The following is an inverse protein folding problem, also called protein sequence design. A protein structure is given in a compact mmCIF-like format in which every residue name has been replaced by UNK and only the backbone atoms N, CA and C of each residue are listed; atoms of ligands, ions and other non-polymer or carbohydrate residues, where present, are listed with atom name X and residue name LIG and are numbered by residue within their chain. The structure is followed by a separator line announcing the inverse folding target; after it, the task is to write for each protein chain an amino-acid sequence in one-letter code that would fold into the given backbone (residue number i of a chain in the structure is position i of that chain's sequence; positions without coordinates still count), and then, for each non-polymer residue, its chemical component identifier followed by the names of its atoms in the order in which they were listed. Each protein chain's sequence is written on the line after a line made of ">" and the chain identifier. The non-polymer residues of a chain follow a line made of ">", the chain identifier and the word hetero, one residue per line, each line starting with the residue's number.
data_IF_071472990549
#
_entry.id   IF_071472990549
#
_cell.length_a   1.000
_cell.length_b   1.000
_cell.length_c   1.000
_cell.angle_alpha   90.00
_cell.angle_beta   90.00
_cell.angle_gamma   90.00
#
_symmetry.space_group_name_H-M   'P 1'
#
loop_
_entity.id
_entity.type
_entity.pdbx_description
1 polymer ?
#
# COMPACT_ATOMS: atom_id res chain seq x y z
N UNK A 1 -85.74 -37.42 -48.27
CA UNK A 1 -85.86 -37.86 -46.97
C UNK A 1 -84.89 -38.30 -46.60
N UNK A 2 -84.37 -38.20 -45.00
CA UNK A 2 -83.58 -38.69 -44.31
C UNK A 2 -82.05 -38.74 -44.40
N UNK A 3 -81.41 -37.86 -43.48
CA UNK A 3 -80.55 -37.81 -42.41
C UNK A 3 -79.29 -38.38 -42.23
N UNK A 4 -77.90 -38.24 -42.41
CA UNK A 4 -77.33 -37.45 -41.26
C UNK A 4 -76.92 -38.52 -40.27
N UNK A 5 -75.33 -39.09 -40.13
CA UNK A 5 -74.11 -38.60 -39.17
C UNK A 5 -73.50 -40.11 -39.57
N UNK A 6 -71.96 -39.50 -39.86
CA UNK A 6 -70.95 -40.62 -39.66
C UNK A 6 -70.26 -39.39 -38.74
N UNK A 7 -70.16 -39.80 -37.18
CA UNK A 7 -68.86 -39.27 -36.29
C UNK A 7 -67.61 -39.57 -36.41
N UNK A 8 -66.71 -39.06 -37.46
CA UNK A 8 -65.18 -39.14 -37.20
C UNK A 8 -64.47 -38.57 -36.05
N UNK A 9 -64.15 -39.54 -35.19
CA UNK A 9 -63.16 -39.28 -33.59
C UNK A 9 -62.10 -38.72 -34.15
N UNK A 10 -61.95 -37.69 -34.04
CA UNK A 10 -60.20 -36.93 -34.23
C UNK A 10 -59.38 -37.23 -33.00
N UNK A 11 -58.84 -38.28 -32.73
CA UNK A 11 -57.91 -38.01 -31.83
C UNK A 11 -56.76 -37.06 -31.95
N UNK A 12 -56.46 -35.91 -31.49
CA UNK A 12 -55.72 -35.19 -31.01
C UNK A 12 -54.37 -35.43 -30.72
N UNK A 13 -53.37 -35.80 -31.08
CA UNK A 13 -52.23 -36.42 -30.10
C UNK A 13 -51.56 -34.81 -30.13
N UNK A 14 -51.75 -34.52 -28.88
CA UNK A 14 -51.40 -33.33 -28.36
C UNK A 14 -49.61 -33.71 -27.58
N UNK A 15 -49.04 -33.18 -28.49
CA UNK A 15 -47.26 -33.40 -28.31
C UNK A 15 -46.84 -32.19 -27.34
N UNK A 16 -46.78 -32.68 -25.85
CA UNK A 16 -46.50 -32.30 -24.76
C UNK A 16 -44.47 -31.67 -25.64
N UNK A 17 -44.81 -30.68 -26.05
CA UNK A 17 -43.25 -29.79 -26.11
C UNK A 17 -42.60 -30.23 -24.59
N UNK A 18 -42.39 -30.94 -24.36
CA UNK A 18 -41.09 -31.02 -23.39
C UNK A 18 -40.25 -29.83 -23.50
N UNK A 19 -39.76 -28.79 -22.57
CA UNK A 19 -39.06 -27.98 -22.44
C UNK A 19 -37.96 -28.80 -23.00
N UNK A 20 -36.68 -28.35 -23.61
CA UNK A 20 -35.40 -29.09 -23.43
C UNK A 20 -34.97 -28.04 -22.06
N UNK A 21 -34.48 -29.22 -21.64
CA UNK A 21 -33.79 -28.72 -20.09
C UNK A 21 -32.00 -28.64 -20.87
N UNK A 22 -32.02 -26.95 -20.54
CA UNK A 22 -30.69 -26.33 -20.58
C UNK A 22 -29.74 -27.38 -20.20
N UNK A 23 -28.46 -27.95 -21.18
CA UNK A 23 -27.80 -28.67 -20.67
C UNK A 23 -26.72 -28.05 -19.35
N UNK A 24 -27.26 -28.25 -18.54
CA UNK A 24 -26.06 -27.62 -17.30
C UNK A 24 -24.87 -28.63 -16.90
N UNK A 25 -23.97 -28.06 -17.19
CA UNK A 25 -22.61 -29.16 -16.75
C UNK A 25 -21.61 -28.13 -16.19
N UNK A 26 -22.32 -27.25 -15.50
CA UNK A 26 -21.01 -26.26 -14.31
C UNK A 26 -22.59 -26.21 -13.07
N UNK A 27 -22.06 -26.78 -12.47
CA UNK A 27 -22.83 -26.31 -11.19
C UNK A 27 -21.54 -26.31 -9.80
N UNK A 28 -22.24 -25.73 -8.32
CA UNK A 28 -21.75 -25.89 -7.82
C UNK A 28 -22.14 -24.50 -6.39
N UNK A 29 -21.39 -24.71 -5.49
CA UNK A 29 -22.20 -23.54 -4.27
C UNK A 29 -21.67 -21.82 -4.92
N UNK A 30 -22.48 -21.68 -3.83
CA UNK A 30 -22.41 -19.81 -3.24
C UNK A 30 -21.95 -19.58 -2.22
N UNK A 31 -21.57 -18.50 -1.64
CA UNK A 31 -21.95 -18.01 -1.14
C UNK A 31 -22.21 -16.26 -0.84
N UNK A 32 -23.39 -15.56 -0.29
CA UNK A 32 -23.53 -13.84 -0.75
C UNK A 32 -23.29 -13.60 0.56
N UNK A 33 -23.03 -12.24 0.78
CA UNK A 33 -22.99 -11.12 1.90
C UNK A 33 -23.61 -10.45 1.26
N UNK A 34 -24.34 -9.52 1.78
CA UNK A 34 -25.35 -8.12 1.72
C UNK A 34 -25.22 -7.12 2.27
N UNK A 35 -24.32 -5.80 1.43
CA UNK A 35 -24.18 -4.53 2.10
C UNK A 35 -24.14 -3.13 0.97
N UNK A 36 -24.93 -2.40 1.58
CA UNK A 36 -24.85 -1.11 0.68
C UNK A 36 -25.16 -1.55 -0.76
N UNK A 37 -26.61 -1.76 -0.71
CA UNK A 37 -26.91 -1.98 -1.64
C UNK A 37 -26.53 -3.16 -2.84
N UNK A 38 -25.62 -3.74 -2.37
CA UNK A 38 -24.48 -4.95 -3.09
C UNK A 38 -24.63 -6.46 -2.37
N UNK A 39 -24.73 -7.56 -3.51
CA UNK A 39 -24.27 -8.32 -3.12
C UNK A 39 -22.79 -8.78 -3.34
N UNK A 40 -21.70 -8.92 -2.54
CA UNK A 40 -20.59 -10.17 -2.80
C UNK A 40 -21.02 -11.35 -2.80
N UNK A 41 -21.13 -11.78 -4.08
CA UNK A 41 -21.44 -13.23 -4.58
C UNK A 41 -19.92 -14.22 -5.08
N UNK A 42 -20.16 -14.98 -4.11
CA UNK A 42 -18.72 -15.73 -4.19
C UNK A 42 -19.04 -17.24 -4.98
N UNK A 43 -19.01 -17.99 -6.02
CA UNK A 43 -19.28 -18.85 -6.76
C UNK A 43 -18.01 -19.94 -6.30
N UNK A 44 -18.40 -21.48 -6.15
CA UNK A 44 -17.41 -22.54 -5.96
C UNK A 44 -17.68 -23.32 -7.19
N UNK A 45 -16.61 -24.30 -7.99
CA UNK A 45 -17.11 -25.19 -8.40
C UNK A 45 -15.96 -26.29 -8.84
N UNK A 46 -15.74 -27.41 -9.35
CA UNK A 46 -14.71 -27.93 -9.69
C UNK A 46 -14.52 -27.61 -11.33
N UNK A 47 -13.28 -27.80 -11.60
CA UNK A 47 -13.07 -27.50 -13.28
C UNK A 47 -12.95 -28.71 -13.49
N UNK A 48 -13.02 -28.49 -14.98
CA UNK A 48 -13.43 -30.13 -15.83
C UNK A 48 -11.59 -30.52 -16.05
N UNK A 49 -11.18 -31.86 -16.04
CA UNK A 49 -10.17 -32.15 -15.53
C UNK A 49 -9.40 -32.38 -16.62
N UNK A 50 -9.30 -31.62 -17.61
CA UNK A 50 -8.62 -31.24 -18.91
C UNK A 50 -7.71 -29.76 -18.29
N UNK A 51 -8.44 -28.97 -17.46
CA UNK A 51 -8.08 -27.86 -17.14
C UNK A 51 -7.04 -27.39 -16.59
N UNK A 52 -6.44 -26.60 -17.09
CA UNK A 52 -5.00 -26.29 -16.51
C UNK A 52 -3.59 -27.26 -15.83
N UNK A 53 -4.28 -28.50 -16.81
CA UNK A 53 -3.37 -29.64 -16.57
C UNK A 53 -3.06 -30.27 -14.63
N UNK A 54 -1.82 -31.08 -15.13
CA UNK A 54 -1.46 -31.46 -13.58
C UNK A 54 -1.38 -30.72 -12.65
N UNK A 55 -0.91 -29.51 -12.78
CA UNK A 55 -0.37 -27.78 -12.03
C UNK A 55 -1.65 -27.11 -11.03
N UNK A 56 -2.98 -27.94 -11.03
CA UNK A 56 -3.96 -27.39 -10.50
C UNK A 56 -5.15 -28.25 -9.72
N UNK A 57 -4.86 -29.19 -8.13
CA UNK A 57 -5.84 -29.62 -7.71
C UNK A 57 -6.66 -28.94 -6.64
N UNK A 58 -7.55 -28.55 -7.44
CA UNK A 58 -8.59 -27.27 -6.25
C UNK A 58 -9.76 -26.55 -7.19
N UNK A 59 -10.98 -26.54 -6.00
CA UNK A 59 -11.81 -26.02 -6.58
C UNK A 59 -11.88 -24.50 -7.02
N UNK A 60 -12.19 -23.94 -8.58
CA UNK A 60 -12.37 -22.87 -8.53
C UNK A 60 -13.12 -22.37 -7.83
N UNK A 61 -12.73 -20.90 -7.54
CA UNK A 61 -13.57 -19.97 -7.17
C UNK A 61 -13.10 -18.42 -7.20
N UNK A 62 -14.97 -17.56 -7.40
CA UNK A 62 -14.47 -16.23 -8.14
C UNK A 62 -15.47 -15.36 -6.87
N UNK A 63 -15.34 -14.59 -6.46
CA UNK A 63 -15.74 -13.71 -5.63
C UNK A 63 -15.46 -12.34 -6.49
N UNK A 64 -17.54 -11.55 -5.98
CA UNK A 64 -17.53 -10.25 -7.13
C UNK A 64 -19.04 -9.58 -6.12
N UNK A 65 -19.12 -8.18 -5.95
CA UNK A 65 -19.66 -7.58 -5.50
C UNK A 65 -19.99 -6.75 -6.88
N UNK A 66 -21.90 -7.35 -7.13
CA UNK A 66 -22.88 -7.34 -7.48
C UNK A 66 -23.67 -5.93 -7.07
N UNK A 67 -23.91 -5.09 -8.14
CA UNK A 67 -25.57 -4.44 -7.65
C UNK A 67 -26.43 -5.27 -7.88
N UNK A 68 -27.47 -5.34 -6.70
CA UNK A 68 -28.80 -6.08 -5.81
C UNK A 68 -29.93 -6.15 -7.30
N UNK A 69 -30.08 -4.67 -7.78
CA UNK A 69 -30.80 -4.50 -9.23
C UNK A 69 -30.31 -5.62 -10.58
N UNK A 70 -28.85 -5.71 -10.58
CA UNK A 70 -28.30 -6.87 -11.35
C UNK A 70 -28.91 -8.31 -11.48
N UNK A 71 -29.58 -8.38 -9.76
CA UNK A 71 -29.83 -10.00 -9.46
C UNK A 71 -31.25 -9.92 -9.64
N UNK A 72 -31.88 -10.47 -10.52
CA UNK A 72 -33.45 -10.85 -10.76
C UNK A 72 -33.77 -11.73 -9.54
N UNK A 73 -34.64 -11.53 -8.45
CA UNK A 73 -35.34 -12.39 -8.09
C UNK A 73 -34.88 -12.15 -6.38
N UNK A 74 -33.72 -11.29 -6.05
CA UNK A 74 -33.46 -10.96 -4.78
C UNK A 74 -34.12 -10.08 -4.07
N UNK A 75 -34.52 -10.29 -2.69
CA UNK A 75 -35.55 -9.18 -2.36
C UNK A 75 -34.37 -7.89 -2.26
N UNK A 76 -35.09 -6.69 -2.78
CA UNK A 76 -34.09 -5.43 -3.05
C UNK A 76 -33.73 -4.76 -1.26
N UNK A 77 -32.52 -4.75 -1.17
CA UNK A 77 -32.07 -3.83 0.02
C UNK A 77 -32.33 -4.09 1.16
N UNK A 78 -32.25 -5.49 1.46
CA UNK A 78 -32.01 -5.37 3.37
C UNK A 78 -30.79 -6.10 3.67
N UNK A 79 -29.86 -5.59 4.14
CA UNK A 79 -28.94 -6.32 4.91
C UNK A 79 -28.88 -6.52 6.08
N UNK A 80 -30.29 -7.17 6.80
CA UNK A 80 -30.68 -8.25 7.60
C UNK A 80 -31.48 -9.36 7.00
N UNK A 81 -31.30 -9.62 5.51
CA UNK A 81 -32.74 -10.48 4.72
C UNK A 81 -32.21 -12.13 5.75
N UNK A 82 -33.47 -12.26 6.09
CA UNK A 82 -33.34 -13.85 6.74
C UNK A 82 -34.41 -14.46 6.26
N UNK A 83 -34.45 -15.73 5.20
CA UNK A 83 -35.05 -15.86 4.54
C UNK A 83 -35.03 -17.86 3.98
N UNK A 84 -34.88 -18.77 4.55
CA UNK A 84 -35.13 -20.73 4.80
C UNK A 84 -35.42 -20.89 3.44
N UNK A 85 -35.68 -20.29 2.08
CA UNK A 85 -35.49 -20.64 1.15
C UNK A 85 -35.49 -19.50 -0.02
N UNK A 86 -34.69 -19.37 -1.25
CA UNK A 86 -34.76 -18.16 -2.17
C UNK A 86 -34.32 -18.69 -3.27
N UNK A 87 -34.82 -18.49 -4.32
CA UNK A 87 -34.45 -18.41 -6.16
C UNK A 87 -33.89 -16.85 -6.62
N UNK A 88 -33.04 -17.01 -6.81
CA UNK A 88 -32.51 -16.12 -7.44
C UNK A 88 -31.43 -16.30 -8.92
N UNK A 89 -31.53 -15.29 -9.90
CA UNK A 89 -30.45 -15.52 -11.29
C UNK A 89 -29.74 -14.63 -10.93
N UNK A 90 -28.28 -14.30 -11.93
CA UNK A 90 -27.89 -13.72 -13.12
C UNK A 90 -28.06 -13.61 -14.00
N UNK A 91 -28.30 -12.68 -14.82
CA UNK A 91 -28.53 -12.72 -16.30
C UNK A 91 -27.20 -12.20 -16.67
N UNK A 92 -26.55 -12.56 -17.82
CA UNK A 92 -25.14 -12.49 -18.72
C UNK A 92 -25.19 -12.88 -19.79
N UNK A 93 -24.43 -11.73 -20.70
CA UNK A 93 -24.55 -12.65 -22.48
C UNK A 93 -24.31 -13.87 -22.61
N UNK A 94 -23.25 -13.94 -21.91
CA UNK A 94 -22.64 -15.22 -21.70
C UNK A 94 -23.78 -16.75 -21.21
N UNK A 95 -24.40 -16.63 -20.64
CA UNK A 95 -25.36 -17.15 -20.15
C UNK A 95 -26.22 -16.73 -18.97
N UNK A 96 -27.14 -17.31 -17.93
CA UNK A 96 -27.81 -17.55 -17.40
C UNK A 96 -26.92 -18.53 -15.79
N UNK A 97 -26.73 -17.69 -14.37
CA UNK A 97 -26.79 -18.28 -13.27
C UNK A 97 -27.84 -18.35 -12.50
N UNK A 98 -28.33 -19.55 -12.46
CA UNK A 98 -29.35 -19.79 -11.09
C UNK A 98 -28.64 -20.09 -9.73
N UNK A 99 -29.54 -19.52 -8.65
CA UNK A 99 -29.06 -19.57 -7.27
C UNK A 99 -30.38 -20.26 -6.75
N UNK A 100 -29.88 -21.43 -5.87
CA UNK A 100 -31.15 -21.91 -4.79
C UNK A 100 -30.24 -22.05 -3.67
N UNK A 101 -30.80 -21.26 -2.62
CA UNK A 101 -30.11 -21.07 -1.07
C UNK A 101 -31.51 -20.65 -0.03
N UNK A 102 -30.43 -20.35 0.84
CA UNK A 102 -31.00 -19.30 2.06
C UNK A 102 -30.78 -18.03 2.28
N UNK A 103 -31.00 -17.04 3.10
CA UNK A 103 -30.43 -16.28 3.99
C UNK A 103 -30.69 -16.18 5.18
N UNK A 104 -29.67 -15.64 6.04
CA UNK A 104 -29.58 -15.66 7.52
C UNK A 104 -29.13 -14.18 7.69
N UNK A 105 -29.45 -13.03 8.40
CA UNK A 105 -28.97 -11.93 8.77
C UNK A 105 -28.16 -11.17 7.58
N UNK A 106 -28.50 -10.92 6.12
CA UNK A 106 -28.01 -10.87 5.38
C UNK A 106 -27.07 -11.60 4.21
N UNK A 107 -26.34 -12.49 5.41
CA UNK A 107 -25.81 -13.97 4.65
C UNK A 107 -25.84 -14.99 3.84
N UNK A 108 -25.85 -15.53 2.66
CA UNK A 108 -26.42 -16.34 2.25
C UNK A 108 -25.24 -17.69 1.74
N UNK A 109 -26.18 -18.89 1.34
CA UNK A 109 -25.33 -19.95 0.89
C UNK A 109 -26.25 -20.94 0.11
N UNK A 110 -25.68 -21.45 -0.58
CA UNK A 110 -26.46 -22.56 -1.45
C UNK A 110 -26.05 -23.31 -2.56
N UNK A 111 -26.57 -23.75 -3.95
CA UNK A 111 -26.07 -24.31 -4.59
C UNK A 111 -26.38 -22.94 -5.67
N UNK A 112 -25.26 -23.09 -6.89
CA UNK A 112 -25.90 -22.70 -8.63
C UNK A 112 -25.78 -23.49 -9.83
N UNK A 113 -26.30 -23.15 -10.48
CA UNK A 113 -26.07 -24.06 -12.38
C UNK A 113 -25.90 -22.76 -12.75
N UNK A 114 -25.13 -23.13 -14.09
CA UNK A 114 -24.99 -22.05 -15.05
C UNK A 114 -25.77 -22.71 -16.44
N UNK A 115 -26.62 -22.20 -17.20
CA UNK A 115 -27.06 -22.29 -18.12
C UNK A 115 -26.55 -21.90 -19.47
N UNK A 116 -25.34 -22.21 -20.30
CA UNK A 116 -24.94 -21.41 -21.14
C UNK A 116 -26.25 -20.51 -22.51
N UNK A 117 -25.98 -19.63 -23.21
CA UNK A 117 -26.93 -18.98 -24.06
C UNK A 117 -26.30 -19.84 -25.23
N UNK A 118 -27.66 -20.40 -26.43
CA UNK A 118 -27.33 -20.58 -27.43
C UNK A 118 -26.62 -19.86 -28.28
N UNK A 119 -26.96 -18.61 -28.34
CA UNK A 119 -26.50 -17.61 -29.69
C UNK A 119 -25.25 -17.18 -28.71
N UNK A 120 -24.03 -16.98 -27.85
CA UNK A 120 -23.45 -16.57 -27.48
C UNK A 120 -22.05 -17.04 -28.32
N UNK A 121 -21.70 -18.21 -28.66
CA UNK A 121 -20.68 -18.72 -29.65
C UNK A 121 -20.76 -18.30 -30.94
N UNK A 122 -21.83 -18.01 -31.85
CA UNK A 122 -22.43 -17.28 -32.80
C UNK A 122 -21.92 -15.91 -33.16
N UNK A 123 -22.27 -15.24 -32.18
CA UNK A 123 -21.96 -13.71 -31.79
C UNK A 123 -20.34 -13.40 -31.20
N UNK A 124 -19.69 -14.37 -30.62
CA UNK A 124 -18.42 -14.20 -30.24
C UNK A 124 -17.51 -14.64 -32.08
N UNK A 125 -18.31 -15.28 -32.45
CA UNK A 125 -17.20 -15.89 -34.03
C UNK A 125 -17.55 -14.32 -34.89
N UNK A 126 -18.76 -13.54 -34.56
CA UNK A 126 -19.22 -12.70 -35.58
C UNK A 126 -18.38 -11.37 -35.22
N UNK A 127 -17.13 -11.44 -33.80
CA UNK A 127 -16.22 -10.75 -33.27
C UNK A 127 -15.24 -11.49 -33.13
N UNK A 128 -15.17 -11.99 -33.86
CA UNK A 128 -13.52 -12.57 -34.55
C UNK A 128 -12.88 -13.60 -33.84
N UNK A 129 -14.02 -14.16 -32.38
CA UNK A 129 -13.74 -15.35 -31.61
C UNK A 129 -13.93 -16.56 -32.47
N UNK A 130 -13.47 -17.50 -33.12
CA UNK A 130 -13.24 -18.25 -34.16
C UNK A 130 -13.30 -19.93 -33.07
N UNK A 131 -12.37 -19.87 -32.05
CA UNK A 131 -11.69 -20.83 -31.30
C UNK A 131 -13.10 -21.76 -30.73
N UNK A 132 -13.13 -22.63 -30.13
CA UNK A 132 -14.15 -23.59 -29.80
C UNK A 132 -14.46 -22.96 -28.58
N UNK A 133 -15.59 -22.31 -27.85
CA UNK A 133 -15.74 -22.20 -26.57
C UNK A 133 -16.69 -23.09 -25.54
N UNK A 134 -15.70 -24.11 -24.72
CA UNK A 134 -16.55 -25.10 -24.40
C UNK A 134 -17.09 -24.04 -22.98
N UNK A 135 -17.86 -24.46 -22.57
CA UNK A 135 -18.94 -24.65 -21.51
C UNK A 135 -18.51 -24.14 -20.04
N UNK A 136 -17.36 -24.73 -19.92
CA UNK A 136 -16.30 -24.01 -18.96
C UNK A 136 -15.70 -23.12 -19.52
N UNK A 137 -15.43 -22.40 -20.27
CA UNK A 137 -14.88 -21.18 -20.78
C UNK A 137 -15.93 -20.29 -20.81
N UNK A 138 -17.35 -20.56 -21.45
CA UNK A 138 -18.43 -19.44 -21.28
C UNK A 138 -18.62 -19.26 -20.07
N UNK A 139 -18.91 -20.19 -18.90
CA UNK A 139 -19.03 -19.94 -17.62
C UNK A 139 -17.85 -18.98 -17.04
N UNK A 140 -16.64 -19.08 -17.66
CA UNK A 140 -16.01 -18.15 -16.78
C UNK A 140 -16.36 -16.60 -17.58
N UNK A 141 -16.11 -16.11 -18.82
CA UNK A 141 -16.74 -15.24 -19.22
C UNK A 141 -18.26 -14.75 -19.12
N UNK A 142 -19.36 -15.24 -18.56
CA UNK A 142 -20.54 -15.35 -17.89
C UNK A 142 -20.28 -14.77 -16.64
N UNK A 143 -19.48 -15.72 -15.85
CA UNK A 143 -18.64 -15.22 -14.41
C UNK A 143 -18.36 -13.60 -14.56
N UNK A 144 -16.99 -13.32 -15.55
CA UNK A 144 -16.37 -12.08 -15.61
C UNK A 144 -17.18 -10.92 -15.96
N UNK A 145 -18.64 -11.14 -16.86
CA UNK A 145 -19.20 -10.31 -17.42
C UNK A 145 -18.35 -9.78 -18.68
N UNK A 146 -18.40 -10.77 -18.95
CA UNK A 146 -17.29 -10.42 -20.36
C UNK A 146 -18.69 -10.85 -21.69
N UNK A 147 -18.98 -9.90 -22.56
CA UNK A 147 -20.00 -9.90 -23.49
C UNK A 147 -19.95 -9.49 -24.82
N UNK A 148 -20.62 -9.87 -26.00
CA UNK A 148 -20.57 -9.50 -27.24
C UNK A 148 -20.20 -7.60 -27.19
N UNK A 149 -21.88 -6.97 -26.19
CA UNK A 149 -21.32 -5.23 -25.86
C UNK A 149 -20.34 -5.03 -25.73
N UNK A 150 -19.94 -5.57 -24.44
CA UNK A 150 -18.64 -4.78 -23.89
C UNK A 150 -17.37 -5.00 -25.15
N UNK A 151 -17.19 -6.14 -25.45
CA UNK A 151 -15.93 -6.41 -26.74
C UNK A 151 -16.30 -5.57 -27.78
N UNK A 152 -17.70 -4.99 -28.46
CA UNK A 152 -18.17 -4.35 -29.42
C UNK A 152 -17.75 -2.85 -28.91
N UNK A 153 -17.85 -2.54 -27.99
CA UNK A 153 -17.61 -1.08 -27.23
C UNK A 153 -16.18 -0.72 -26.97
N UNK A 154 -14.86 -1.73 -26.70
CA UNK A 154 -13.61 -2.09 -26.52
C UNK A 154 -13.22 -2.01 -28.23
N UNK A 155 -13.50 -2.55 -29.30
CA UNK A 155 -13.11 -1.90 -30.81
C UNK A 155 -14.28 -0.68 -31.37
N UNK A 156 -14.96 -0.08 -30.88
CA UNK A 156 -15.38 0.92 -30.82
C UNK A 156 -14.19 2.17 -30.20
N UNK A 157 -13.53 1.30 -29.37
CA UNK A 157 -12.30 2.22 -28.50
C UNK A 157 -11.14 1.65 -29.12
N UNK A 158 -11.08 1.59 -30.14
CA UNK A 158 -10.11 1.11 -31.18
C UNK A 158 -8.93 0.11 -30.53
N UNK A 159 -9.55 -0.92 -29.41
CA UNK A 159 -8.64 -2.05 -29.13
C UNK A 159 -9.44 -3.58 -29.94
N UNK A 160 -9.25 -3.35 -31.03
CA UNK A 160 -9.78 -4.12 -32.08
C UNK A 160 -8.53 -6.36 -32.40
N UNK A 161 -7.58 -6.08 -31.64
CA UNK A 161 -6.89 -7.07 -31.50
C UNK A 161 -6.32 -7.90 -30.00
N UNK A 162 -7.33 -8.04 -29.67
CA UNK A 162 -7.14 -8.64 -28.22
C UNK A 162 -7.79 -9.84 -28.00
N UNK A 163 -6.89 -10.69 -27.06
CA UNK A 163 -7.33 -12.31 -27.08
C UNK A 163 -8.51 -11.63 -25.69
N UNK A 164 -9.09 -13.02 -25.67
CA UNK A 164 -10.38 -13.21 -24.67
C UNK A 164 -9.92 -13.06 -23.31
N UNK A 165 -8.42 -13.51 -22.86
CA UNK A 165 -7.63 -12.84 -21.33
C UNK A 165 -7.66 -12.05 -21.28
N UNK A 166 -7.08 -11.49 -22.33
CA UNK A 166 -6.80 -9.56 -21.99
C UNK A 166 -8.15 -8.60 -21.69
N UNK A 167 -9.29 -9.05 -22.57
CA UNK A 167 -10.68 -8.70 -21.96
C UNK A 167 -11.24 -8.89 -20.99
N UNK A 168 -11.05 -10.58 -20.49
CA UNK A 168 -11.35 -11.27 -18.99
C UNK A 168 -10.82 -10.15 -17.86
N UNK A 169 -9.08 -9.88 -18.49
CA UNK A 169 -8.84 -9.59 -17.09
C UNK A 169 -9.03 -8.13 -17.07
N UNK A 170 -9.02 -7.09 -18.14
CA UNK A 170 -9.42 -5.45 -18.07
C UNK A 170 -10.94 -5.42 -17.40
N UNK A 171 -11.76 -6.55 -17.35
CA UNK A 171 -13.43 -6.51 -16.86
C UNK A 171 -13.14 -6.88 -16.02
N UNK A 172 -12.15 -8.05 -15.18
CA UNK A 172 -11.75 -8.30 -13.74
C UNK A 172 -11.22 -7.42 -12.86
N UNK A 173 -10.26 -6.42 -13.42
CA UNK A 173 -9.79 -5.02 -12.99
C UNK A 173 -10.31 -4.21 -12.63
N UNK A 174 -11.99 -4.61 -13.39
CA UNK A 174 -12.47 -3.24 -13.38
C UNK A 174 -12.08 -1.90 -14.47
N UNK A 175 -11.82 -1.84 -15.21
CA UNK A 175 -11.51 -1.17 -16.32
C UNK A 175 -12.80 -1.25 -17.39
N UNK A 176 -13.90 0.00 -17.25
CA UNK A 176 -14.92 0.45 -17.88
C UNK A 176 -14.58 1.30 -19.29
N UNK A 177 -15.75 1.07 -19.80
CA UNK A 177 -15.96 1.85 -21.29
C UNK A 177 -15.41 3.08 -20.84
N UNK A 178 -16.22 3.96 -19.93
CA UNK A 178 -16.05 4.95 -19.61
C UNK A 178 -14.95 5.22 -18.82
N UNK A 179 -13.99 4.56 -18.15
CA UNK A 179 -12.57 4.64 -17.80
C UNK A 179 -11.80 5.22 -19.35
N UNK A 180 -11.80 4.26 -19.94
CA UNK A 180 -11.23 4.27 -21.06
C UNK A 180 -11.56 5.54 -21.97
N UNK A 181 -12.81 6.21 -22.58
CA UNK A 181 -12.89 7.33 -22.73
C UNK A 181 -12.58 8.30 -22.06
N UNK A 182 -12.50 8.57 -20.61
CA UNK A 182 -11.81 9.75 -19.89
C UNK A 182 -10.39 9.71 -20.01
N UNK A 183 -9.81 8.47 -19.71
CA UNK A 183 -8.26 9.05 -20.27
C UNK A 183 -8.08 9.32 -21.45
N UNK A 184 -9.10 7.96 -22.57
CA UNK A 184 -8.56 9.01 -23.62
C UNK A 184 -8.56 10.42 -24.15
N UNK A 185 -9.80 11.32 -23.38
CA UNK A 185 -9.88 12.55 -23.58
C UNK A 185 -9.20 13.51 -22.52
N UNK A 186 -8.50 12.80 -21.48
CA UNK A 186 -6.98 13.44 -21.50
C UNK A 186 -5.83 13.69 -21.91
N UNK A 187 -5.84 12.82 -23.66
CA UNK A 187 -4.54 12.24 -24.61
C UNK A 187 -3.94 10.63 -24.12
N UNK A 188 -4.35 10.25 -23.54
CA UNK A 188 -3.66 9.07 -23.72
C UNK A 188 -4.66 7.95 -24.64
N UNK A 189 -4.47 8.31 -25.81
CA UNK A 189 -5.08 7.69 -27.16
C UNK A 189 -4.69 6.56 -27.54
N UNK A 190 -3.31 6.20 -27.50
CA UNK A 190 -2.70 4.96 -27.82
C UNK A 190 -2.07 4.48 -26.52
N UNK A 191 -2.78 4.21 -25.18
CA UNK A 191 -2.23 3.43 -24.19
C UNK A 191 -3.12 1.84 -24.91
N UNK A 192 -2.15 0.88 -24.03
CA UNK A 192 -2.47 -0.73 -24.35
C UNK A 192 -4.08 -0.82 -23.24
N UNK A 193 -4.54 -2.11 -23.51
CA UNK A 193 -5.44 -2.62 -22.34
C UNK A 193 -4.41 -2.66 -21.14
N UNK A 194 -3.73 -3.46 -21.18
CA UNK A 194 -3.10 -3.97 -20.15
C UNK A 194 -2.16 -2.79 -19.51
N UNK A 195 -2.09 -1.07 -19.91
CA UNK A 195 -1.29 0.25 -19.30
C UNK A 195 -2.95 0.28 -18.34
N UNK A 196 -4.39 0.34 -18.78
CA UNK A 196 -5.36 0.28 -17.97
C UNK A 196 -5.93 -0.19 -17.32
N UNK A 197 -5.56 -1.45 -17.21
CA UNK A 197 -5.38 -2.10 -16.32
C UNK A 197 -4.66 -2.08 -14.99
N UNK A 198 -3.35 -1.53 -15.24
CA UNK A 198 -2.47 -1.26 -14.38
C UNK A 198 -2.95 0.05 -13.58
N UNK A 199 -3.06 1.05 -14.58
CA UNK A 199 -3.80 2.47 -13.79
C UNK A 199 -5.03 2.23 -13.04
N UNK A 200 -5.92 1.21 -12.96
CA UNK A 200 -7.06 1.18 -12.56
C UNK A 200 -6.41 0.64 -11.37
N UNK A 201 -5.60 -0.74 -11.30
CA UNK A 201 -5.24 -1.23 -10.63
C UNK A 201 -4.70 -0.54 -9.45
N UNK A 202 -4.06 0.25 -9.49
CA UNK A 202 -2.98 1.65 -8.76
C UNK A 202 -4.48 3.28 -8.18
N UNK A 203 -5.12 3.00 -8.60
CA UNK A 203 -6.32 4.15 -8.20
C UNK A 203 -6.10 5.49 -8.92
N UNK A 204 -5.47 5.13 -10.17
CA UNK A 204 -5.31 6.33 -11.46
C UNK A 204 -6.35 7.01 -11.42
N UNK A 205 -7.76 7.77 -11.11
CA UNK A 205 -8.90 8.12 -12.22
C UNK A 205 -8.27 9.26 -13.18
N UNK A 206 -9.46 9.24 -13.74
CA UNK A 206 -9.25 10.75 -14.58
C UNK A 206 -9.37 12.26 -13.63
N UNK A 207 -9.88 12.57 -12.53
CA UNK A 207 -10.12 13.32 -11.70
C UNK A 207 -8.76 13.06 -10.91
N UNK A 208 -7.87 12.09 -11.00
CA UNK A 208 -6.37 12.22 -9.92
C UNK A 208 -5.78 12.66 -11.31
N UNK A 209 -5.50 12.28 -12.43
CA UNK A 209 -4.95 13.29 -13.56
C UNK A 209 -5.26 14.71 -13.42
N UNK A 210 -6.39 14.96 -13.63
CA UNK A 210 -6.64 16.16 -13.79
C UNK A 210 -6.07 17.19 -12.78
N UNK A 211 -6.50 16.77 -11.43
CA UNK A 211 -5.67 16.93 -10.00
C UNK A 211 -4.26 16.77 -10.34
N UNK A 212 -3.22 16.54 -10.50
CA UNK A 212 -2.25 16.04 -10.59
C UNK A 212 -1.53 17.39 -12.02
N UNK A 213 -1.99 17.15 -12.54
CA UNK A 213 -2.35 18.48 -13.97
C UNK A 213 -2.08 19.83 -13.21
N UNK A 214 -3.53 20.06 -12.90
CA UNK A 214 -3.17 20.90 -12.18
C UNK A 214 -2.03 21.87 -10.91
N UNK A 215 -1.74 20.29 -10.59
CA UNK A 215 -0.30 20.95 -9.29
C UNK A 215 1.07 20.68 -10.17
N UNK A 216 0.87 20.80 -11.80
CA UNK A 216 2.41 21.26 -12.60
C UNK A 216 2.71 20.05 -13.01
N UNK A 217 2.01 18.69 -13.13
CA UNK A 217 2.80 17.39 -13.74
C UNK A 217 1.97 17.76 -15.36
N UNK A 218 3.24 17.10 -16.38
CA UNK A 218 2.86 17.76 -17.69
C UNK A 218 2.19 16.78 -17.90
N UNK A 219 0.91 17.39 -19.01
CA UNK A 219 -0.23 17.10 -19.92
C UNK A 219 0.41 15.76 -20.65
N UNK A 220 2.19 15.62 -20.81
CA UNK A 220 2.70 14.85 -21.17
C UNK A 220 3.07 13.51 -20.37
N UNK A 221 3.07 13.54 -19.35
CA UNK A 221 3.46 12.55 -17.50
C UNK A 221 2.63 11.05 -18.79
N UNK A 222 4.06 9.99 -18.41
CA UNK A 222 3.12 8.98 -18.66
C UNK A 222 2.43 8.47 -17.83
N UNK A 223 1.58 7.33 -18.29
CA UNK A 223 0.64 6.66 -17.16
C UNK A 223 1.33 6.15 -15.90
N UNK A 224 2.52 5.36 -16.55
CA UNK A 224 3.57 4.78 -15.07
C UNK A 224 4.18 5.88 -14.20
N UNK A 225 4.00 7.21 -14.79
CA UNK A 225 4.60 8.28 -13.84
C UNK A 225 3.30 8.70 -12.94
N UNK A 226 2.13 8.64 -13.34
CA UNK A 226 0.99 8.96 -12.52
C UNK A 226 1.04 7.88 -11.34
N UNK A 227 1.41 6.25 -11.82
CA UNK A 227 0.99 5.08 -11.38
C UNK A 227 2.38 5.55 -9.70
N UNK A 228 3.14 5.89 -10.93
CA UNK A 228 4.21 5.87 -9.69
C UNK A 228 3.60 7.04 -8.50
N UNK A 229 3.56 7.94 -8.56
CA UNK A 229 2.90 9.30 -8.12
C UNK A 229 1.99 8.85 -6.96
N UNK A 230 0.86 7.99 -7.31
CA UNK A 230 -0.20 7.45 -6.48
C UNK A 230 0.14 6.48 -5.53
N UNK A 231 1.14 5.53 -5.87
CA UNK A 231 1.63 4.23 -5.03
C UNK A 231 2.84 5.32 -3.71
N UNK A 232 3.16 6.17 -4.09
CA UNK A 232 3.67 6.55 -3.13
C UNK A 232 3.15 7.66 -2.59
N UNK A 233 1.46 7.85 -2.49
CA UNK A 233 1.01 8.72 -1.55
C UNK A 233 0.67 10.09 -2.10
N UNK A 234 1.51 10.91 -3.20
CA UNK A 234 1.27 11.72 -3.58
C UNK A 234 -0.13 12.63 -4.00
N UNK A 235 -1.03 12.91 -3.51
CA UNK A 235 -2.29 13.51 -3.64
C UNK A 235 -1.72 14.58 -4.02
N UNK A 236 -3.15 15.37 -4.59
CA UNK A 236 -3.52 16.74 -4.78
C UNK A 236 -3.68 17.74 -3.33
N UNK A 237 -4.17 17.32 -2.32
CA UNK A 237 -3.94 18.10 -1.34
C UNK A 237 -2.44 18.05 -0.45
N UNK A 238 -1.68 16.69 -0.65
CA UNK A 238 -0.46 16.62 -0.49
C UNK A 238 0.83 17.49 -1.12
N UNK A 239 0.98 17.85 -2.51
CA UNK A 239 1.49 18.95 -2.99
C UNK A 239 0.71 20.77 -2.54
N UNK A 240 -0.39 20.79 -2.48
CA UNK A 240 -0.75 22.31 -2.02
C UNK A 240 -0.45 22.09 -0.74
N UNK A 241 -0.55 21.61 0.17
CA UNK A 241 -0.01 21.69 1.45
C UNK A 241 1.74 22.13 1.76
N UNK A 242 2.14 21.34 0.62
CA UNK A 242 3.85 21.57 0.74
C UNK A 242 4.03 22.85 0.32
N UNK A 243 3.12 23.08 -1.02
CA UNK A 243 3.26 24.72 -1.41
C UNK A 243 2.95 25.56 -0.57
N UNK A 244 2.50 25.23 0.34
CA UNK A 244 1.62 26.40 1.37
C UNK A 244 2.97 26.57 2.27
N UNK A 245 3.74 24.93 2.43
CA UNK A 245 4.66 25.12 3.57
C UNK A 245 5.90 25.89 2.53
N UNK A 246 5.77 26.29 1.74
CA UNK A 246 6.94 27.15 1.50
C UNK A 246 7.86 26.52 0.21
N UNK A 247 7.18 25.34 -0.56
CA UNK A 247 8.05 24.44 -1.48
C UNK A 247 7.02 24.93 -2.54
N UNK A 248 6.80 25.71 -2.82
CA UNK A 248 5.58 25.82 -4.13
C UNK A 248 6.63 25.64 -5.49
N UNK A 249 8.10 25.71 -5.67
CA UNK A 249 9.10 25.41 -6.79
C UNK A 249 9.87 24.24 -6.79
N UNK A 250 9.47 23.49 -5.87
CA UNK A 250 10.06 22.16 -5.49
C UNK A 250 9.38 21.23 -6.61
N UNK A 251 10.43 20.56 -7.46
CA UNK A 251 9.60 19.44 -8.45
C UNK A 251 8.38 18.20 -8.06
N UNK A 252 8.03 17.80 -8.32
CA UNK A 252 7.06 16.42 -7.96
C UNK A 252 8.17 15.53 -7.66
N UNK A 253 8.78 15.30 -8.10
CA UNK A 253 10.47 14.05 -8.06
C UNK A 253 10.74 14.26 -6.75
N UNK A 254 11.17 15.64 -6.36
CA UNK A 254 11.69 16.11 -4.65
C UNK A 254 10.27 15.84 -3.90
N UNK A 255 9.12 16.05 -4.31
CA UNK A 255 7.76 16.01 -3.22
C UNK A 255 7.38 14.20 -2.88
N UNK A 256 8.27 13.48 -4.37
CA UNK A 256 7.75 12.09 -4.13
C UNK A 256 9.18 11.41 -3.01
N UNK A 257 9.53 11.60 -3.21
CA UNK A 257 11.25 11.52 -2.10
C UNK A 257 11.02 12.04 -0.95
N UNK A 258 10.47 13.54 -0.50
CA UNK A 258 9.76 14.12 0.53
C UNK A 258 9.04 12.97 1.46
N UNK A 259 8.00 12.30 0.48
CA UNK A 259 6.52 11.90 0.81
C UNK A 259 7.30 10.46 1.57
N UNK A 260 7.91 9.80 0.75
CA UNK A 260 8.74 8.51 0.76
C UNK A 260 9.06 8.37 2.26
N UNK A 261 10.24 9.62 2.66
CA UNK A 261 10.80 9.54 3.81
C UNK A 261 9.91 10.39 4.91
N UNK A 262 8.44 10.36 5.05
CA UNK A 262 7.75 11.01 5.92
C UNK A 262 7.35 12.09 6.38
N UNK A 263 8.10 13.14 5.27
CA UNK A 263 8.39 14.62 5.68
C UNK A 263 7.25 14.95 5.04
N UNK A 264 6.13 15.48 5.87
CA UNK A 264 4.92 15.98 5.91
C UNK A 264 4.64 17.77 6.47
N UNK A 265 3.63 18.26 5.76
CA UNK A 265 3.75 19.98 6.39
C UNK A 265 3.64 20.02 7.38
N UNK A 266 3.11 18.97 8.64
CA UNK A 266 3.44 19.14 9.96
C UNK A 266 4.54 19.04 10.59
N UNK A 267 5.38 18.39 9.64
CA UNK A 267 6.93 18.50 10.20
C UNK A 267 8.02 19.34 9.81
N UNK A 268 7.25 19.84 8.50
CA UNK A 268 7.95 21.11 8.45
C UNK A 268 7.81 22.13 9.15
N UNK A 269 6.25 22.41 9.24
CA UNK A 269 5.83 23.24 10.54
C UNK A 269 6.82 23.26 11.73
N UNK A 270 6.90 22.22 12.17
CA UNK A 270 7.78 21.78 13.69
C UNK A 270 9.21 21.92 13.74
N UNK A 271 9.61 21.55 12.38
CA UNK A 271 10.99 22.01 11.88
C UNK A 271 11.68 23.60 12.15
N UNK A 272 10.79 24.31 11.39
CA UNK A 272 10.70 25.99 11.41
C UNK A 272 9.85 26.19 12.93
N UNK A 273 9.32 25.70 13.50
CA UNK A 273 9.06 25.91 15.00
C UNK A 273 10.14 26.27 15.89
N UNK A 274 11.05 25.21 15.12
CA UNK A 274 12.63 25.40 16.10
C UNK A 274 13.38 26.62 16.03
N UNK A 275 12.84 27.37 14.97
CA UNK A 275 14.11 28.40 14.58
C UNK A 275 15.30 27.67 13.70
N UNK A 276 15.47 26.71 13.51
CA UNK A 276 16.34 26.18 12.14
C UNK A 276 16.40 26.37 11.33
N UNK A 277 17.66 27.31 10.36
CA UNK A 277 17.26 27.50 9.36
C UNK A 277 18.16 26.91 8.26
N UNK A 278 16.35 25.73 8.27
CA UNK A 278 16.41 24.78 7.12
C UNK A 278 16.24 24.53 5.63
N UNK A 279 16.53 24.64 4.64
CA UNK A 279 16.12 25.13 3.36
C UNK A 279 16.35 23.65 2.62
N UNK A 280 15.29 23.79 1.80
CA UNK A 280 15.33 22.58 0.51
C UNK A 280 15.10 21.18 1.19
N UNK A 281 13.77 20.51 0.61
CA UNK A 281 13.56 19.00 1.15
C UNK A 281 14.60 18.19 1.84
N UNK A 282 15.46 18.28 0.95
CA UNK A 282 16.64 17.35 1.42
C UNK A 282 17.08 17.69 3.04
N UNK A 283 17.29 18.71 3.18
CA UNK A 283 17.56 18.67 4.80
C UNK A 283 16.58 18.04 5.47
N UNK A 284 14.94 18.28 5.25
CA UNK A 284 13.74 17.98 6.29
C UNK A 284 14.16 16.17 6.17
N UNK A 285 14.09 15.86 4.97
CA UNK A 285 14.45 14.18 4.77
C UNK A 285 15.71 13.85 5.56
N UNK A 286 16.78 14.18 5.52
CA UNK A 286 17.75 14.17 6.18
C UNK A 286 17.34 14.11 8.20
N UNK A 287 17.37 15.17 8.43
CA UNK A 287 16.51 15.06 9.18
C UNK A 287 15.34 13.98 10.05
N UNK A 288 14.71 14.00 9.04
CA UNK A 288 13.70 12.92 9.39
C UNK A 288 14.14 11.65 9.49
N UNK A 289 15.14 10.89 8.20
CA UNK A 289 16.13 9.51 8.29
C UNK A 289 17.10 9.33 9.18
N UNK A 290 16.89 10.48 10.12
CA UNK A 290 18.62 10.48 11.42
C UNK A 290 17.44 10.57 12.74
N UNK A 291 16.06 10.51 12.42
CA UNK A 291 15.76 10.26 14.06
C UNK A 291 15.06 11.89 14.33
N UNK A 292 15.69 13.09 14.51
CA UNK A 292 15.99 14.57 14.39
C UNK A 292 14.51 15.14 14.82
N UNK A 293 14.31 14.94 16.24
CA UNK A 293 12.61 15.57 16.82
C UNK A 293 12.83 16.48 17.77
N UNK A 294 11.23 17.73 17.86
CA UNK A 294 11.62 18.82 18.12
C UNK A 294 12.04 18.48 19.59
N UNK A 295 11.72 17.33 20.42
CA UNK A 295 11.82 17.48 22.13
C UNK A 295 13.42 17.63 21.97
N UNK A 296 14.62 16.69 21.37
CA UNK A 296 15.46 16.57 20.99
C UNK A 296 16.03 17.69 20.73
N UNK A 297 15.80 18.57 19.56
CA UNK A 297 16.05 19.87 19.62
C UNK A 297 16.01 20.99 21.02
N UNK A 298 14.88 21.02 21.61
CA UNK A 298 14.51 22.16 22.49
C UNK A 298 15.36 21.33 23.62
N UNK A 299 15.93 20.16 24.19
CA UNK A 299 16.65 20.06 25.19
C UNK A 299 17.85 20.43 25.10
N UNK A 300 18.45 20.21 23.86
CA UNK A 300 19.98 20.82 23.85
C UNK A 300 19.72 22.49 23.73
N UNK A 301 18.80 23.12 23.54
CA UNK A 301 19.04 24.28 23.74
C UNK A 301 18.67 24.45 24.65
N UNK A 302 18.01 23.67 25.65
CA UNK A 302 17.93 24.21 27.11
C UNK A 302 19.05 23.88 28.17
N UNK A 303 20.28 23.05 27.50
CA UNK A 303 21.63 22.72 28.20
C UNK A 303 21.96 23.51 27.46
N UNK A 304 21.97 24.65 26.96
CA UNK A 304 22.97 25.93 26.49
C UNK A 304 23.15 25.85 24.45
N UNK A 305 22.90 25.09 24.09
CA UNK A 305 23.46 24.97 22.50
C UNK A 305 22.18 25.30 21.61
N UNK A 306 21.86 26.53 21.86
CA UNK A 306 20.26 27.24 21.12
C UNK A 306 20.92 27.37 19.20
N UNK A 307 22.44 27.48 19.10
CA UNK A 307 22.47 28.15 17.82
C UNK A 307 23.49 26.99 16.88
N UNK A 308 22.95 25.30 17.15
CA UNK A 308 23.30 24.75 16.13
C UNK A 308 22.35 24.55 15.05
N UNK A 309 23.31 24.48 13.67
CA UNK A 309 22.73 24.00 12.20
C UNK A 309 22.09 22.52 12.57
N UNK A 310 21.43 22.27 11.64
CA UNK A 310 20.91 20.61 11.48
C UNK A 310 21.40 19.97 11.25
N UNK A 311 23.37 20.10 10.33
CA UNK A 311 23.73 18.46 10.28
C UNK A 311 24.49 18.77 12.09
N UNK A 312 24.53 19.57 12.56
CA UNK A 312 25.33 19.06 14.06
C UNK A 312 23.84 18.48 14.72
N UNK A 313 22.75 18.39 14.70
CA UNK A 313 21.79 18.25 15.18
C UNK A 313 21.77 16.74 14.89
N UNK A 314 22.14 16.26 13.36
CA UNK A 314 22.58 15.09 13.06
C UNK A 314 23.34 14.46 13.62
N UNK A 315 24.49 14.73 13.61
CA UNK A 315 25.64 14.21 14.29
C UNK A 315 25.82 13.96 15.48
N UNK A 316 25.10 15.15 16.78
CA UNK A 316 24.79 14.77 17.72
C UNK A 316 23.90 13.54 18.25
N UNK A 317 22.51 13.30 17.28
CA UNK A 317 21.31 12.41 17.55
C UNK A 317 22.47 10.94 16.68
N UNK A 318 23.03 10.75 15.93
CA UNK A 318 23.84 9.71 15.15
C UNK A 318 24.70 9.42 16.78
N UNK A 319 25.21 10.26 16.95
CA UNK A 319 26.64 9.64 18.21
C UNK A 319 25.89 9.41 19.47
N UNK A 320 24.71 9.64 19.63
CA UNK A 320 23.96 9.67 20.62
C UNK A 320 24.10 10.35 21.96
N UNK A 321 24.37 11.62 21.24
CA UNK A 321 24.77 12.75 22.43
C UNK A 321 23.02 12.84 22.68
N UNK A 322 23.02 13.11 24.30
CA UNK A 322 21.19 13.35 24.63
C UNK A 322 22.13 14.69 25.50
N UNK A 323 20.93 15.58 25.67
CA UNK A 323 20.98 16.74 26.45
C UNK A 323 21.43 16.20 27.74
N UNK A 324 20.86 15.14 28.25
CA UNK A 324 21.21 14.78 29.52
C UNK A 324 22.64 14.86 29.87
N UNK A 325 22.83 13.52 28.81
CA UNK A 325 24.40 14.16 28.77
C UNK A 325 25.54 15.12 29.16
N UNK A 326 24.54 15.89 28.55
CA UNK A 326 25.23 17.65 27.94
C UNK A 326 25.04 18.34 29.48
N UNK A 327 23.73 17.99 30.13
CA UNK A 327 24.19 18.92 31.48
C UNK A 327 24.63 18.21 32.68
N UNK A 328 24.72 16.97 31.98
CA UNK A 328 25.55 16.00 33.60
C UNK A 328 27.21 16.37 33.51
N UNK A 329 27.76 16.67 32.09
CA UNK A 329 29.33 17.11 31.71
C UNK A 329 29.05 18.47 32.63
N UNK A 330 27.87 19.48 32.14
CA UNK A 330 27.80 20.61 32.95
C UNK A 330 27.78 20.72 34.01
N UNK A 331 27.31 19.74 35.32
CA UNK A 331 27.42 20.03 36.68
C UNK A 331 28.60 19.28 36.85
N UNK A 332 29.26 18.65 36.39
CA UNK A 332 30.91 18.92 36.47
C UNK A 332 31.83 19.97 36.07
N UNK A 333 31.29 20.66 35.71
CA UNK A 333 31.86 22.14 35.38
C UNK A 333 32.60 22.33 33.94
N UNK A 334 32.04 21.15 32.75
CA UNK A 334 32.23 21.45 31.56
C UNK A 334 31.15 22.42 31.02
N UNK A 335 31.32 23.32 31.10
CA UNK A 335 30.15 24.23 30.41
C UNK A 335 30.68 24.81 28.69
N UNK A 336 29.76 25.17 28.06
CA UNK A 336 29.88 25.57 26.47
C UNK A 336 30.92 24.81 25.73
N UNK A 337 30.82 23.67 25.72
CA UNK A 337 31.69 22.43 25.20
C UNK A 337 31.97 22.64 23.44
N UNK A 338 32.75 23.03 22.80
CA UNK A 338 32.56 22.68 21.36
C UNK A 338 31.88 21.33 20.96
N UNK A 339 30.68 21.22 20.01
CA UNK A 339 30.12 20.03 19.25
C UNK A 339 31.04 19.05 19.14
N UNK A 340 32.51 19.04 19.16
CA UNK A 340 32.91 17.57 18.85
C UNK A 340 34.23 17.21 19.94
N UNK A 341 33.98 18.25 20.83
CA UNK A 341 34.41 17.79 22.52
C UNK A 341 33.32 16.92 23.21
N UNK A 342 32.13 17.06 23.07
CA UNK A 342 31.01 16.33 23.30
C UNK A 342 30.64 15.28 22.54
N UNK A 343 30.69 15.13 21.28
CA UNK A 343 30.86 13.87 20.42
C UNK A 343 31.77 13.13 20.97
N UNK A 344 33.03 13.12 21.09
CA UNK A 344 34.41 12.37 21.42
C UNK A 344 34.20 11.98 22.45
N UNK A 345 33.75 12.97 23.84
CA UNK A 345 33.66 12.81 25.17
C UNK A 345 32.48 11.02 25.34
N UNK A 346 31.44 11.42 24.42
CA UNK A 346 30.44 10.46 23.92
C UNK A 346 30.67 9.13 23.89
N UNK A 347 31.62 9.60 22.44
CA UNK A 347 31.92 8.27 21.59
C UNK A 347 33.04 7.10 22.59
N UNK A 348 33.59 8.26 23.67
CA UNK A 348 34.71 7.41 24.05
C UNK A 348 34.35 6.83 26.15
N UNK A 349 33.13 6.89 25.64
CA UNK A 349 32.49 6.44 26.99
C UNK A 349 32.79 7.07 28.27
N UNK A 350 32.84 8.46 28.45
CA UNK A 350 33.04 9.39 29.44
C UNK A 350 31.54 9.62 30.00
N UNK A 351 31.31 9.49 31.34
CA UNK A 351 30.24 9.71 31.82
C UNK A 351 30.86 10.61 33.54
N UNK A 352 29.40 11.31 33.78
CA UNK A 352 29.59 11.97 34.73
C UNK A 352 30.27 10.97 36.03
N UNK A 353 29.71 10.17 36.04
CA UNK A 353 30.12 9.57 37.35
C UNK A 353 31.54 8.81 37.16
N UNK A 354 32.01 8.83 36.11
CA UNK A 354 33.78 8.54 35.75
C UNK A 354 34.55 9.87 36.03
N UNK A 355 33.70 11.25 35.95
CA UNK A 355 34.59 12.88 35.81
C UNK A 355 34.68 13.00 37.41
N UNK A 356 33.21 12.61 38.27
CA UNK A 356 33.17 12.26 39.55
C UNK A 356 34.37 11.74 40.30
N UNK A 357 34.01 10.67 39.99
CA UNK A 357 35.45 9.56 40.78
C UNK A 357 36.80 9.78 40.56
N UNK A 358 37.40 10.40 39.24
CA UNK A 358 38.84 10.79 39.27
C UNK A 358 38.52 12.26 40.20
N UNK A 359 38.18 13.49 40.13
CA UNK A 359 38.43 14.08 40.78
C UNK A 359 38.17 13.78 42.53
N UNK A 360 37.37 12.60 42.84
CA UNK A 360 37.35 12.25 44.42
C UNK A 360 38.83 11.61 44.78
N UNK A 361 39.56 11.29 43.72
CA UNK A 361 40.48 10.95 43.71
C UNK A 361 41.76 12.07 43.63
N UNK A 362 41.16 13.23 43.41
CA UNK A 362 42.04 14.35 43.75
C UNK A 362 43.08 14.45 42.05
N UNK A 363 42.24 14.06 41.04
CA UNK A 363 42.30 14.50 39.47
C UNK A 363 42.06 15.87 39.13
N UNK A 364 41.58 16.83 40.15
CA UNK A 364 41.38 17.70 39.60
C UNK A 364 41.97 18.76 38.70
N UNK A 365 41.26 19.78 37.79
CA UNK A 365 41.43 20.04 37.08
C UNK A 365 41.78 20.03 35.17
N UNK A 366 40.99 18.56 34.94
CA UNK A 366 41.83 17.69 33.92
C UNK A 366 40.48 18.08 32.78
N UNK A 367 41.12 18.94 31.55
CA UNK A 367 40.49 18.90 30.98
C UNK A 367 39.94 17.66 30.37
N UNK A 368 38.50 18.07 29.30
CA UNK A 368 37.90 17.10 29.06
C UNK A 368 38.83 16.12 27.91
N UNK A 369 39.39 16.18 27.14
CA UNK A 369 40.18 16.11 26.45
C UNK A 369 41.38 14.83 26.88
N UNK A 370 41.73 15.02 28.46
CA UNK A 370 42.61 14.69 29.23
C UNK A 370 41.61 13.42 29.40
N UNK A 371 40.25 13.82 30.42
CA UNK A 371 39.68 12.51 30.46
C UNK A 371 39.62 11.81 29.56
N UNK A 372 38.75 12.18 28.40
CA UNK A 372 39.04 10.76 27.27
C UNK A 372 40.54 10.15 27.43
N UNK A 373 41.21 11.06 27.43
CA UNK A 373 42.58 10.31 27.25
C UNK A 373 42.73 9.34 27.83
N UNK A 374 42.18 9.48 29.35
CA UNK A 374 42.11 8.67 30.54
C UNK A 374 41.35 7.59 30.12
N UNK A 375 40.22 7.72 29.80
CA UNK A 375 39.20 6.43 29.55
C UNK A 375 39.81 5.54 28.18
N UNK A 376 40.54 6.19 27.33
CA UNK A 376 40.91 5.37 25.97
C UNK A 376 42.42 4.66 26.32
N UNK A 377 42.52 4.66 27.41
CA UNK A 377 43.82 4.34 28.05
C UNK A 377 43.57 3.43 29.01
N UNK A 378 41.96 3.09 29.50
CA UNK A 378 41.23 2.31 30.20
C UNK A 378 41.97 2.25 31.49
N UNK A 379 42.00 3.76 31.96
CA UNK A 379 42.53 3.93 33.12
C UNK A 379 40.59 4.27 34.51
N UNK A 380 40.61 3.45 35.31
CA UNK A 380 39.86 3.67 36.04
C UNK A 380 40.13 4.32 37.49
N UNK A 381 38.87 4.30 38.34
CA UNK A 381 39.45 4.91 39.93
C UNK A 381 40.12 3.76 40.17
N UNK A 382 39.98 2.68 39.77
CA UNK A 382 40.33 1.45 40.47
C UNK A 382 41.85 1.48 40.25
N UNK A 383 42.18 2.01 39.39
CA UNK A 383 43.81 1.96 38.73
C UNK A 383 44.29 2.73 39.08
N UNK A 384 43.93 3.90 39.70
CA UNK A 384 44.55 5.17 40.31
C UNK A 384 44.54 4.53 41.60
N UNK A 385 44.09 4.29 42.35
CA UNK A 385 44.06 3.61 43.43
C UNK A 385 44.91 2.61 43.63
N UNK A 386 45.30 1.69 42.57
CA UNK A 386 46.28 0.50 42.63
C UNK A 386 47.47 1.18 42.87
N UNK A 387 48.03 2.26 41.60
CA UNK A 387 48.53 2.65 41.46
C UNK A 387 49.73 3.78 42.92
N UNK A 388 48.41 3.95 43.59
CA UNK A 388 48.86 4.83 44.91
C UNK A 388 49.38 3.71 45.94
N UNK A 389 48.62 2.61 45.96
CA UNK A 389 48.83 1.49 47.16
C UNK A 389 50.11 0.92 46.76
N UNK A 390 50.25 0.98 45.78
CA UNK A 390 52.37 0.64 45.26
C UNK A 390 53.39 1.70 45.40
N UNK A 391 52.87 3.13 46.23
CA UNK A 391 53.21 4.26 46.18
C UNK A 391 53.79 5.52 45.27
N UNK A 392 52.96 5.09 43.96
CA UNK A 392 53.27 6.17 43.17
C UNK A 392 52.61 7.44 43.76
N UNK A 393 53.11 8.67 43.18
CA UNK A 393 52.32 9.89 43.50
C UNK A 393 52.20 10.47 42.15
N UNK A 394 51.32 10.10 41.16
CA UNK A 394 51.36 10.63 40.05
C UNK A 394 51.07 12.36 39.98
N UNK A 395 51.62 12.87 39.53
CA UNK A 395 51.49 14.10 39.46
C UNK A 395 50.46 14.67 38.19
N UNK A 396 49.93 13.92 37.29
CA UNK A 396 48.83 14.38 36.30
C UNK A 396 48.49 13.52 35.92
N UNK A 397 47.77 13.42 34.56
CA UNK A 397 47.07 12.06 34.03
C UNK A 397 48.06 11.66 33.16
N UNK A 398 48.82 12.27 32.09
CA UNK A 398 49.84 11.74 31.31
C UNK A 398 50.49 10.47 32.07
N UNK A 399 51.38 10.72 33.55
CA UNK A 399 51.92 9.63 34.19
C UNK A 399 51.27 8.34 34.61
N UNK A 400 49.42 8.68 34.79
CA UNK A 400 48.82 7.74 34.59
C UNK A 400 48.77 6.56 34.09
N UNK A 401 48.84 7.70 31.98
CA UNK A 401 48.76 7.04 30.97
C UNK A 401 50.28 5.94 30.65
N UNK A 402 51.15 6.85 31.28
CA UNK A 402 52.79 5.83 31.18
C UNK A 402 52.64 4.83 31.76
N UNK A 403 52.39 4.77 33.18
CA UNK A 403 52.29 3.80 33.99
C UNK A 403 51.47 2.67 33.85
N UNK A 404 50.43 2.73 33.24
CA UNK A 404 49.34 1.89 32.88
C UNK A 404 49.96 0.65 31.09
N UNK A 405 50.52 2.18 30.30
CA UNK A 405 51.24 1.46 29.21
C UNK A 405 52.52 0.47 29.11
N UNK A 406 53.17 0.91 30.70
CA UNK A 406 54.40 0.23 31.02
C UNK A 406 53.92 -0.97 31.50
N UNK A 407 52.48 -1.23 31.25
CA UNK A 407 52.33 -2.60 32.46
C UNK A 407 52.31 -3.07 33.40
N UNK A 408 51.49 -1.82 34.32
CA UNK A 408 50.89 -1.97 35.27
C UNK A 408 49.26 -2.24 35.57
N UNK A 409 49.27 -3.15 35.83
CA UNK A 409 47.64 -4.21 35.41
C UNK A 409 47.10 -3.59 37.06
N UNK A 410 45.87 -3.96 37.46
CA UNK A 410 45.19 -3.51 38.13
C UNK A 410 45.13 -4.14 38.83
#
# INVERSE_FOLDING_TARGET
>A
MFRISRLFTLLAIAALAAPLAAQTDVHGTWTAELREGKAFLQVRTAPPADWNGDRWRGDWSMGQSIPIDEIGGLPRNDANLTVSSVKFELRREAGTLTFDGAFREGRGAGLFAFAPRAEYAAEMRSLGYTDDLPIWRRFQLAVHDVGPKYIRALKGEGYDKLTLDEIQRAKTHGVTIEYIHDLKGLGYRTATLESMVRTRDHGVTAEYVKAMRAEGVPATAALDELVRLRDHGVTQQYVQDMKKAGFSGAAIEDLVRARDHGVNPEFVAEVRGLGLNVSGLDQYVRLRDHGVRAAFVQELKAAGYDKLAAEDLIRLHDHGVTAAFVRELGTQGFKNLPLEDVVRARDHGVSSDYIADMKELGLKDLTLSQIVRLRDHGITPGFVNHVRSRGYKPADAEELVQLKNRGLRD
#
